data_IF_083814232595
#
_entry.id   IF_083814232595
#
_cell.length_a   1.000
_cell.length_b   1.000
_cell.length_c   1.000
_cell.angle_alpha   90.00
_cell.angle_beta   90.00
_cell.angle_gamma   90.00
#
_symmetry.space_group_name_H-M   'P 1'
#
loop_
_entity.id
_entity.type
_entity.pdbx_description
1 polymer ?
#
# COMPACT_ATOMS: atom_id res chain seq x y z
N UNK A 1 -7.95 4.59 -43.54
CA UNK A 1 -8.60 4.80 -42.40
C UNK A 1 -7.30 4.28 -41.33
N UNK A 2 -6.89 5.22 -40.57
CA UNK A 2 -6.01 4.47 -39.76
C UNK A 2 -6.60 4.48 -38.26
N UNK A 3 -6.83 3.35 -37.59
CA UNK A 3 -7.16 2.74 -36.75
C UNK A 3 -6.53 3.90 -35.68
N UNK A 4 -7.22 4.26 -34.27
CA UNK A 4 -6.67 5.19 -33.67
C UNK A 4 -6.62 4.59 -32.07
N UNK A 5 -5.88 3.38 -31.67
CA UNK A 5 -5.98 2.29 -30.51
C UNK A 5 -5.92 3.34 -29.90
N UNK A 6 -6.89 3.55 -29.05
CA UNK A 6 -7.38 4.17 -27.60
C UNK A 6 -6.79 3.20 -26.52
N UNK A 7 -5.28 3.75 -26.34
CA UNK A 7 -5.08 3.25 -25.19
C UNK A 7 -5.59 3.67 -23.54
N UNK A 8 -6.55 2.42 -22.78
CA UNK A 8 -7.42 2.55 -22.00
C UNK A 8 -6.20 3.18 -21.04
N UNK A 9 -5.93 4.70 -20.02
CA UNK A 9 -5.16 4.54 -19.72
C UNK A 9 -6.16 4.21 -18.14
N UNK A 10 -4.90 2.96 -17.37
CA UNK A 10 -5.55 2.38 -16.01
C UNK A 10 -5.87 4.11 -15.32
N UNK A 11 -7.26 3.33 -15.13
CA UNK A 11 -7.78 4.35 -13.69
C UNK A 11 -7.10 4.25 -12.57
N UNK A 12 -6.25 4.84 -11.76
CA UNK A 12 -6.03 4.68 -10.64
C UNK A 12 -6.74 5.47 -9.50
N UNK A 13 -6.82 4.70 -8.03
CA UNK A 13 -7.66 5.24 -7.65
C UNK A 13 -6.57 5.49 -5.94
N UNK A 14 -6.58 7.17 -5.71
CA UNK A 14 -5.54 7.37 -4.16
C UNK A 14 -6.19 6.42 -2.88
N UNK A 15 -5.82 5.97 -2.33
CA UNK A 15 -5.74 5.69 -0.67
C UNK A 15 -4.99 6.36 0.16
N UNK A 16 -5.07 6.45 0.83
CA UNK A 16 -4.29 6.64 2.67
C UNK A 16 -4.06 5.53 3.04
N UNK A 17 -3.15 4.92 3.79
CA UNK A 17 -2.78 3.70 4.46
C UNK A 17 -1.95 4.53 6.16
N UNK A 18 -2.16 3.85 6.91
CA UNK A 18 -1.74 3.62 8.24
C UNK A 18 -1.23 2.26 8.30
N UNK A 19 0.18 1.71 8.93
CA UNK A 19 1.03 0.78 9.47
C UNK A 19 1.54 0.56 10.38
N UNK A 20 1.12 0.21 11.48
CA UNK A 20 2.16 0.34 12.97
C UNK A 20 2.65 -1.24 12.68
N UNK A 21 3.79 -1.44 13.22
CA UNK A 21 4.43 -2.43 13.73
C UNK A 21 5.18 -2.81 14.47
N UNK A 22 5.92 -3.85 14.87
CA UNK A 22 6.76 -3.98 16.42
C UNK A 22 7.78 -5.15 15.89
N UNK A 23 9.12 -4.42 15.78
CA UNK A 23 10.17 -4.96 15.00
C UNK A 23 10.78 -6.09 15.85
N UNK A 24 11.67 -7.01 15.87
CA UNK A 24 12.15 -8.55 16.22
C UNK A 24 12.90 -7.70 17.65
N UNK A 25 13.69 -6.47 17.33
CA UNK A 25 14.66 -5.90 18.85
C UNK A 25 13.56 -5.37 19.50
N UNK A 26 12.35 -5.47 19.35
CA UNK A 26 10.61 -4.44 20.16
C UNK A 26 10.86 -3.01 20.17
N UNK A 27 11.22 -2.61 19.12
CA UNK A 27 10.76 -1.36 18.68
C UNK A 27 9.23 -1.38 18.13
N UNK A 28 8.97 -0.28 18.17
CA UNK A 28 7.66 0.18 17.04
C UNK A 28 7.66 0.85 16.40
N UNK A 29 7.27 1.01 15.36
CA UNK A 29 7.27 2.01 14.06
C UNK A 29 5.70 1.97 13.66
N UNK A 30 5.10 3.12 13.57
CA UNK A 30 3.61 4.05 12.46
C UNK A 30 4.07 4.56 11.50
N UNK A 31 3.91 4.50 10.53
CA UNK A 31 3.76 5.73 9.19
C UNK A 31 2.59 5.64 8.62
N UNK A 32 2.17 6.46 7.54
CA UNK A 32 0.97 6.60 7.11
C UNK A 32 1.55 7.08 5.29
N UNK A 33 1.01 7.21 4.67
CA UNK A 33 0.83 7.69 3.22
C UNK A 33 -0.22 7.68 2.22
N UNK A 34 -0.02 7.95 1.41
CA UNK A 34 -0.70 7.38 -0.03
C UNK A 34 0.12 6.94 -0.72
N UNK A 35 -1.48 5.95 -1.60
CA UNK A 35 -0.88 4.64 -2.41
C UNK A 35 -1.42 4.75 -3.45
N UNK A 36 -1.37 5.48 -4.90
CA UNK A 36 -2.24 5.29 -6.00
C UNK A 36 -1.79 3.59 -6.49
N UNK A 37 -3.65 3.45 -6.56
CA UNK A 37 -3.64 1.81 -6.46
C UNK A 37 -4.74 1.35 -7.82
N UNK A 38 -4.24 1.11 -8.68
CA UNK A 38 -5.20 0.43 -10.07
C UNK A 38 -6.26 -0.29 -9.57
N UNK A 39 -7.27 0.41 -10.60
CA UNK A 39 -8.91 -0.40 -10.24
C UNK A 39 -8.23 -2.01 -10.22
N UNK A 40 -9.06 -2.35 -9.26
CA UNK A 40 -9.19 -4.11 -9.10
C UNK A 40 -8.29 -4.63 -8.12
N UNK A 41 -7.49 -3.57 -7.70
CA UNK A 41 -6.43 -4.33 -6.62
C UNK A 41 -7.10 -4.72 -4.83
N UNK A 42 -6.63 -5.65 -4.23
CA UNK A 42 -7.35 -5.71 -3.43
C UNK A 42 -7.01 -4.99 -1.99
N UNK A 43 -7.47 -4.59 -0.92
CA UNK A 43 -6.75 -4.45 0.69
C UNK A 43 -5.33 -5.29 1.12
N UNK A 44 -5.52 -6.44 0.79
CA UNK A 44 -4.75 -7.56 0.91
C UNK A 44 -3.30 -7.03 -0.24
N UNK A 45 -3.49 -7.02 -1.50
CA UNK A 45 -2.36 -6.71 -2.03
C UNK A 45 -1.83 -5.17 -1.81
N UNK A 46 -2.65 -4.54 -1.24
CA UNK A 46 -2.11 -2.89 -0.79
C UNK A 46 -1.13 -3.63 0.67
N UNK A 47 -1.96 -4.34 1.29
CA UNK A 47 -1.31 -4.65 2.73
C UNK A 47 -0.02 -5.12 2.53
N UNK A 48 0.64 -5.96 1.24
CA UNK A 48 1.78 -7.13 1.24
C UNK A 48 2.99 -5.54 0.67
N UNK A 49 1.99 -5.39 -0.59
CA UNK A 49 3.09 -3.76 -1.14
C UNK A 49 3.84 -3.45 0.25
N UNK A 50 2.70 -2.81 1.19
CA UNK A 50 3.32 -1.57 2.29
C UNK A 50 3.91 -2.48 3.43
N UNK A 51 3.86 -3.85 3.99
CA UNK A 51 4.15 -4.55 4.84
C UNK A 51 5.88 -5.18 4.09
N UNK A 52 5.88 -5.52 2.73
CA UNK A 52 7.51 -5.29 2.35
C UNK A 52 8.16 -4.06 2.67
N UNK A 53 7.57 -2.89 2.15
CA UNK A 53 8.78 -1.81 2.56
C UNK A 53 9.03 -1.75 3.83
N UNK A 54 8.17 -2.01 5.07
CA UNK A 54 8.81 -2.49 6.19
C UNK A 54 9.89 -3.76 6.74
N UNK A 55 9.34 -4.86 5.43
CA UNK A 55 10.38 -5.81 5.99
C UNK A 55 11.56 -5.51 5.46
N UNK A 56 11.83 -4.88 4.22
CA UNK A 56 12.84 -4.27 3.55
C UNK A 56 13.90 -3.46 4.64
N UNK A 57 12.79 -2.47 5.22
CA UNK A 57 13.81 -1.58 6.05
C UNK A 57 14.44 -2.17 7.52
N UNK A 58 13.36 -3.15 7.69
CA UNK A 58 13.33 -3.76 9.50
C UNK A 58 14.28 -4.88 9.46
N UNK A 59 14.08 -6.15 7.83
CA UNK A 59 14.17 -7.05 8.26
C UNK A 59 13.12 -8.15 8.11
N UNK A 60 12.84 -9.21 7.61
CA UNK A 60 11.78 -10.32 7.73
C UNK A 60 11.34 -10.33 9.36
N UNK A 61 10.29 -10.61 9.29
CA UNK A 61 9.81 -11.42 10.92
C UNK A 61 8.97 -9.96 11.64
N UNK A 62 8.62 -8.87 10.62
CA UNK A 62 7.69 -8.10 11.76
C UNK A 62 5.93 -8.66 12.51
N UNK A 63 5.55 -8.18 13.21
CA UNK A 63 4.30 -8.28 14.14
C UNK A 63 3.73 -6.95 13.42
N UNK A 64 2.42 -7.78 12.88
CA UNK A 64 1.61 -5.85 12.60
C UNK A 64 0.49 -5.68 13.63
N UNK A 65 0.43 -5.05 14.24
CA UNK A 65 -0.30 -4.39 15.30
C UNK A 65 -1.54 -3.58 14.49
N UNK A 66 -1.21 -3.12 13.33
CA UNK A 66 -2.65 -1.95 13.15
C UNK A 66 -2.06 -2.09 11.80
N UNK A 67 -3.16 -1.84 11.21
CA UNK A 67 -3.24 -1.88 9.16
C UNK A 67 -4.35 -0.97 8.94
N UNK A 68 -4.67 -0.15 8.75
CA UNK A 68 -5.83 0.42 8.04
C UNK A 68 -5.55 1.33 6.43
N UNK A 69 -6.58 1.13 5.70
CA UNK A 69 -6.70 1.20 4.82
C UNK A 69 -7.93 2.30 3.95
N UNK A 70 -7.94 3.64 3.68
CA UNK A 70 -9.10 4.60 3.41
C UNK A 70 -9.15 5.12 2.29
N UNK A 71 -9.84 5.05 1.35
CA UNK A 71 -10.38 6.18 0.11
C UNK A 71 -9.85 7.67 0.76
N UNK A 72 -8.63 8.38 -0.36
CA UNK A 72 -8.28 9.63 0.38
C UNK A 72 -9.23 10.53 -0.81
N UNK A 73 -10.32 10.76 0.34
CA UNK A 73 -11.54 11.31 -0.21
C UNK A 73 -11.50 13.16 0.35
N UNK A 74 -9.95 13.62 0.77
CA UNK A 74 -10.09 14.56 1.62
C UNK A 74 -10.17 15.94 0.31
#
# INVERSE_FOLDING_TARGET
MPSSAQTVQPTTTAYHWVMSVQTPDGRFNTRSAIVDVPGGVTRQQVFEFVYKQFAEEYGATLVVLFFDLQPNQL
#
